data_IF_977637228571
#
_entry.id   IF_977637228571
#
_cell.length_a   1.000
_cell.length_b   1.000
_cell.length_c   1.000
_cell.angle_alpha   90.00
_cell.angle_beta   90.00
_cell.angle_gamma   90.00
#
_symmetry.space_group_name_H-M   'P 1'
#
loop_
_entity.id
_entity.type
_entity.pdbx_description
1 polymer ?
#
# COMPACT_ATOMS: atom_id res chain seq x y z
N UNK A 1 -6.81 15.70 -8.33
CA UNK A 1 -6.72 14.57 -8.75
C UNK A 1 -5.39 14.38 -7.84
N UNK A 2 -4.77 13.31 -6.72
CA UNK A 2 -3.80 13.05 -6.38
C UNK A 2 -2.73 12.63 -6.81
N UNK A 3 -1.85 13.27 -7.38
CA UNK A 3 -0.77 12.62 -7.97
C UNK A 3 0.02 11.84 -7.75
N UNK A 4 0.14 11.42 -6.18
CA UNK A 4 1.14 10.78 -5.44
C UNK A 4 1.30 9.51 -5.71
N UNK A 5 0.22 8.44 -5.85
CA UNK A 5 0.00 7.21 -6.26
C UNK A 5 0.94 7.17 -7.78
N UNK A 6 0.64 7.97 -8.64
CA UNK A 6 1.34 7.63 -9.86
C UNK A 6 2.42 8.26 -9.94
N UNK A 7 3.31 9.37 -9.65
CA UNK A 7 4.20 9.72 -9.42
C UNK A 7 5.85 8.63 -9.02
N UNK A 8 6.71 8.88 -9.75
CA UNK A 8 8.01 7.95 -9.20
C UNK A 8 8.13 8.06 -8.06
N UNK A 9 7.76 9.18 -7.20
CA UNK A 9 8.35 9.06 -5.53
C UNK A 9 7.57 8.41 -4.63
N UNK A 10 6.76 7.17 -5.05
CA UNK A 10 5.81 6.71 -4.11
C UNK A 10 6.65 5.43 -4.10
N UNK A 11 7.02 4.85 -5.38
CA UNK A 11 7.99 3.44 -5.76
C UNK A 11 9.32 3.42 -4.49
N UNK A 12 9.68 5.00 -4.50
CA UNK A 12 10.82 5.25 -4.41
C UNK A 12 10.79 5.38 -2.20
N UNK A 13 9.71 6.39 -1.82
CA UNK A 13 9.13 6.21 -0.32
C UNK A 13 8.66 4.93 -0.35
N UNK A 14 8.03 3.82 -1.16
CA UNK A 14 8.09 2.44 -0.50
C UNK A 14 9.16 1.62 -0.10
N UNK A 15 9.99 1.91 -1.07
CA UNK A 15 11.19 1.16 -1.16
C UNK A 15 12.01 1.60 0.15
N UNK A 16 12.25 3.13 0.28
CA UNK A 16 12.84 3.79 1.48
C UNK A 16 11.99 2.84 2.87
N UNK A 17 11.13 3.11 2.55
CA UNK A 17 9.89 2.79 4.22
C UNK A 17 10.42 1.51 4.42
N UNK A 18 10.64 0.56 3.54
CA UNK A 18 10.79 -1.48 3.57
C UNK A 18 12.32 -1.79 4.04
N UNK A 19 13.40 -0.31 3.33
CA UNK A 19 14.70 -0.70 3.55
C UNK A 19 15.07 -0.17 5.26
N UNK A 20 14.55 0.49 5.58
CA UNK A 20 14.52 1.30 7.08
C UNK A 20 14.00 0.34 8.19
N UNK A 21 12.88 -0.26 7.71
CA UNK A 21 11.77 -1.32 8.55
C UNK A 21 13.40 -2.83 8.49
N UNK A 22 13.55 -3.04 7.79
CA UNK A 22 14.15 -4.03 7.11
C UNK A 22 15.76 -3.60 8.02
N UNK A 23 16.01 -2.59 8.47
CA UNK A 23 17.51 -2.77 8.63
C UNK A 23 17.28 -2.27 10.06
N UNK A 24 16.41 -1.82 10.83
CA UNK A 24 15.47 -1.74 12.68
C UNK A 24 15.47 -2.94 13.11
N UNK A 25 14.68 -4.04 12.16
CA UNK A 25 15.06 -5.63 12.21
C UNK A 25 16.03 -6.17 12.54
N UNK A 26 17.41 -5.63 12.30
CA UNK A 26 19.15 -6.23 12.29
C UNK A 26 19.47 -6.13 13.46
N UNK A 27 19.03 -5.20 13.95
CA UNK A 27 20.02 -4.51 15.56
C UNK A 27 19.94 -4.91 16.85
N UNK A 28 18.65 -5.35 17.36
CA UNK A 28 17.73 -5.77 18.32
C UNK A 28 17.73 -7.44 18.18
N UNK A 29 18.20 -8.23 19.45
CA UNK A 29 18.38 -9.10 19.71
C UNK A 29 16.97 -9.82 19.68
N UNK A 30 16.54 -10.68 18.52
CA UNK A 30 15.61 -11.10 18.25
C UNK A 30 15.04 -12.24 19.51
N UNK A 31 14.05 -12.50 20.57
CA UNK A 31 14.18 -13.31 21.03
C UNK A 31 12.53 -13.83 21.22
N UNK A 32 12.53 -15.07 21.25
CA UNK A 32 11.19 -15.46 21.46
C UNK A 32 10.17 -15.73 22.69
N UNK A 33 9.01 -15.72 22.78
CA UNK A 33 8.19 -16.22 24.13
C UNK A 33 8.73 -17.79 24.39
N UNK A 34 9.66 -17.63 25.38
CA UNK A 34 10.03 -19.20 25.95
C UNK A 34 11.54 -18.83 26.25
N UNK A 35 12.13 -18.55 25.44
CA UNK A 35 13.50 -17.66 25.67
C UNK A 35 13.82 -17.28 27.33
N UNK A 36 14.94 -17.27 27.54
CA UNK A 36 15.69 -16.86 28.45
C UNK A 36 16.03 -15.68 28.63
N UNK A 37 15.81 -14.52 29.26
CA UNK A 37 16.90 -13.02 29.91
C UNK A 37 17.30 -12.85 31.11
N UNK A 38 18.45 -12.73 30.96
CA UNK A 38 19.73 -12.20 32.27
C UNK A 38 19.74 -10.77 32.66
N UNK A 39 19.35 -10.95 33.53
CA UNK A 39 19.39 -9.20 34.21
C UNK A 39 19.49 -8.67 35.64
N UNK A 40 20.29 -8.05 36.18
CA UNK A 40 20.25 -7.61 37.56
C UNK A 40 18.77 -7.02 38.05
N UNK A 41 17.74 -6.37 37.23
CA UNK A 41 16.72 -5.48 37.23
C UNK A 41 16.01 -5.47 35.56
N UNK A 42 15.14 -6.36 35.82
CA UNK A 42 14.01 -6.27 34.52
C UNK A 42 13.05 -5.66 34.54
N UNK A 43 12.80 -4.88 33.56
CA UNK A 43 11.44 -4.34 33.24
C UNK A 43 9.83 -4.94 32.48
N UNK A 44 9.09 -5.34 32.33
CA UNK A 44 8.04 -6.00 32.02
C UNK A 44 7.66 -5.05 30.43
N UNK A 45 7.42 -5.67 29.79
CA UNK A 45 6.08 -4.96 28.76
C UNK A 45 4.90 -4.27 29.47
N UNK A 46 4.40 -4.64 30.57
CA UNK A 46 3.40 -4.21 31.74
C UNK A 46 4.26 -2.93 32.10
N UNK A 47 5.55 -2.71 32.34
CA UNK A 47 5.65 -1.46 33.27
C UNK A 47 6.25 -2.29 34.57
N UNK A 48 5.89 -3.30 35.31
CA UNK A 48 6.61 -3.94 36.49
C UNK A 48 8.09 -4.19 36.21
N UNK A 49 9.09 -4.20 37.58
CA UNK A 49 9.91 -4.22 37.52
C UNK A 49 10.29 -5.10 38.26
N UNK A 50 11.39 -6.71 37.84
CA UNK A 50 11.46 -7.90 38.85
C UNK A 50 12.98 -7.96 39.10
N UNK A 51 13.76 -7.55 40.21
CA UNK A 51 14.82 -7.40 40.60
C UNK A 51 15.56 -9.03 40.42
N UNK A 52 16.04 -9.72 39.37
CA UNK A 52 16.42 -10.89 39.05
C UNK A 52 17.74 -11.38 39.41
N UNK A 53 18.34 -9.96 40.12
CA UNK A 53 20.04 -10.15 40.58
C UNK A 53 20.91 -11.39 39.96
N UNK A 54 20.57 -11.19 38.57
CA UNK A 54 21.08 -12.03 37.62
C UNK A 54 20.89 -13.56 37.67
N UNK A 55 19.79 -13.87 37.94
CA UNK A 55 18.85 -14.95 37.62
C UNK A 55 18.99 -14.94 35.94
N UNK A 56 18.29 -15.94 35.45
CA UNK A 56 17.56 -15.80 34.09
C UNK A 56 15.92 -16.08 34.67
N UNK A 57 15.61 -15.17 34.02
CA UNK A 57 13.70 -14.83 33.67
C UNK A 57 13.05 -15.57 32.46
N UNK A 58 12.86 -16.28 32.63
CA UNK A 58 12.00 -16.45 31.30
C UNK A 58 10.55 -16.10 30.92
N UNK A 59 10.72 -15.24 29.87
CA UNK A 59 9.84 -14.73 28.99
C UNK A 59 8.54 -15.20 28.62
N UNK A 60 7.37 -14.71 29.11
CA UNK A 60 6.12 -14.88 29.37
C UNK A 60 5.04 -14.90 28.08
N UNK A 61 5.12 -13.19 27.88
CA UNK A 61 4.61 -12.72 27.04
C UNK A 61 5.08 -11.43 25.95
N UNK A 62 4.98 -11.30 24.91
CA UNK A 62 5.48 -10.23 23.51
C UNK A 62 5.77 -9.33 24.37
N UNK A 63 6.57 -8.39 23.62
CA UNK A 63 6.55 -7.43 24.21
C UNK A 63 8.34 -6.87 24.16
N UNK A 64 8.84 -5.74 24.49
CA UNK A 64 9.39 -4.79 24.76
C UNK A 64 10.13 -5.25 26.10
N UNK A 65 11.10 -5.62 26.51
CA UNK A 65 11.85 -6.12 27.85
C UNK A 65 13.06 -5.22 27.65
N UNK A 66 13.43 -4.59 28.87
CA UNK A 66 14.31 -4.06 29.15
C UNK A 66 15.72 -4.19 29.93
N UNK A 67 16.59 -4.94 30.31
CA UNK A 67 17.34 -5.34 31.73
C UNK A 67 18.97 -4.29 31.28
N UNK A 68 18.86 -4.26 33.01
CA UNK A 68 19.47 -3.11 33.17
C UNK A 68 20.49 -4.28 34.28
N UNK A 69 22.13 -3.95 33.89
CA UNK A 69 23.35 -4.67 34.23
C UNK A 69 24.27 -3.88 34.20
N UNK A 70 24.58 -3.24 35.62
CA UNK A 70 25.45 -2.03 35.72
C UNK A 70 24.88 -0.85 35.26
N UNK A 71 25.62 -0.46 34.72
CA UNK A 71 25.61 1.35 33.79
C UNK A 71 24.43 0.77 32.27
N UNK A 72 24.49 -0.27 31.90
CA UNK A 72 24.16 -0.95 30.30
C UNK A 72 22.87 -1.18 30.56
N UNK A 73 21.91 -0.44 29.45
CA UNK A 73 20.30 -0.89 29.88
C UNK A 73 20.55 -1.25 28.23
N UNK A 74 20.21 -3.05 28.27
CA UNK A 74 19.54 -3.99 26.90
C UNK A 74 18.16 -3.53 26.73
N UNK A 75 17.80 -3.30 25.60
CA UNK A 75 16.75 -3.66 25.40
C UNK A 75 16.28 -5.13 24.19
N UNK A 76 15.47 -5.96 24.63
CA UNK A 76 15.31 -7.26 24.09
C UNK A 76 13.33 -6.56 23.30
N UNK A 77 13.48 -7.35 21.77
CA UNK A 77 12.23 -7.33 21.29
C UNK A 77 12.02 -9.01 21.20
N UNK A 78 10.69 -8.84 22.05
CA UNK A 78 10.52 -10.47 22.04
C UNK A 78 9.34 -10.13 21.03
N UNK A 79 9.62 -11.39 20.04
CA UNK A 79 8.17 -11.84 19.23
C UNK A 79 7.08 -12.92 19.98
N UNK A 80 6.44 -12.81 19.29
CA UNK A 80 4.98 -14.12 19.57
C UNK A 80 5.19 -15.14 18.77
N UNK A 81 5.44 -16.06 19.31
CA UNK A 81 5.53 -17.54 18.15
C UNK A 81 4.60 -17.29 16.68
N UNK A 82 5.69 -17.39 15.82
CA UNK A 82 4.77 -17.41 14.28
C UNK A 82 4.02 -17.79 14.16
N UNK A 83 4.24 -19.13 14.87
CA UNK A 83 3.25 -20.32 14.52
C UNK A 83 1.76 -20.14 14.96
N UNK A 84 1.54 -19.07 16.05
CA UNK A 84 0.56 -18.46 16.76
C UNK A 84 -0.26 -17.45 15.39
N UNK A 85 0.20 -17.19 14.22
CA UNK A 85 -0.07 -16.71 12.54
C UNK A 85 -1.09 -17.78 12.53
N UNK A 86 -2.55 -17.95 12.90
CA UNK A 86 -3.50 -18.74 12.11
C UNK A 86 -3.51 -18.53 10.69
N UNK A 87 -2.56 -19.48 10.27
CA UNK A 87 -2.66 -18.82 8.54
C UNK A 87 -3.93 -20.15 7.86
N UNK A 88 -4.94 -20.11 8.62
CA UNK A 88 -6.36 -20.48 8.08
C UNK A 88 -6.68 -19.62 7.24
N UNK A 89 -7.14 -20.45 6.23
CA UNK A 89 -7.66 -19.16 5.27
C UNK A 89 -8.93 -18.37 5.41
N UNK A 90 -8.59 -17.70 5.83
CA UNK A 90 -9.60 -16.43 6.29
C UNK A 90 -11.07 -16.29 5.42
N UNK A 91 -12.19 -16.71 5.90
CA UNK A 91 -13.34 -16.56 5.87
C UNK A 91 -13.81 -15.20 5.20
N UNK A 92 -13.75 -14.64 4.09
CA UNK A 92 -14.11 -13.46 3.71
C UNK A 92 -15.66 -13.18 3.35
N UNK A 93 -16.12 -14.22 3.91
CA UNK A 93 -17.91 -14.45 3.68
C UNK A 93 -18.42 -14.03 4.99
N UNK A 94 -17.88 -13.50 5.93
CA UNK A 94 -18.02 -13.28 7.17
C UNK A 94 -18.18 -12.21 7.37
N UNK A 95 -17.40 -11.26 6.81
CA UNK A 95 -16.85 -9.69 7.02
C UNK A 95 -17.73 -8.37 6.41
N UNK A 96 -18.51 -8.32 7.09
CA UNK A 96 -19.30 -7.23 7.03
C UNK A 96 -19.16 -6.06 6.19
N UNK A 97 -17.82 -5.34 6.19
CA UNK A 97 -17.24 -4.13 5.77
C UNK A 97 -16.41 -4.77 4.48
N UNK A 98 -16.31 -6.11 4.24
CA UNK A 98 -15.34 -6.19 2.67
C UNK A 98 -16.14 -6.83 1.60
N UNK A 99 -16.26 -5.68 0.54
CA UNK A 99 -16.95 -5.81 -0.37
C UNK A 99 -15.54 -6.74 -1.22
N UNK A 100 -16.15 -7.90 -1.12
CA UNK A 100 -15.22 -8.69 -2.24
C UNK A 100 -15.77 -8.54 -3.49
N UNK A 101 -14.32 -8.23 -4.61
CA UNK A 101 -15.16 -8.37 -6.15
C UNK A 101 -15.35 -9.81 -6.73
N UNK A 102 -16.45 -9.27 -7.35
CA UNK A 102 -17.05 -10.43 -8.24
C UNK A 102 -15.66 -11.39 -8.92
N UNK A 103 -16.17 -12.72 -9.73
CA UNK A 103 -15.78 -13.73 -10.34
C UNK A 103 -15.49 -12.76 -11.60
N UNK A 104 -16.13 -11.83 -12.46
CA UNK A 104 -15.87 -11.26 -13.21
C UNK A 104 -15.34 -9.88 -13.22
N UNK A 105 -15.12 -9.08 -12.42
CA UNK A 105 -13.98 -8.25 -11.72
C UNK A 105 -13.07 -7.63 -12.77
N UNK A 106 -12.41 -8.59 -13.65
CA UNK A 106 -11.93 -8.40 -14.66
C UNK A 106 -12.65 -7.57 -16.11
N UNK A 107 -13.73 -8.03 -16.27
CA UNK A 107 -14.90 -7.33 -17.42
C UNK A 107 -14.94 -5.91 -17.16
N UNK A 108 -15.10 -5.79 -15.46
CA UNK A 108 -15.41 -4.71 -14.76
C UNK A 108 -14.51 -3.64 -14.59
N UNK A 109 -13.35 -3.88 -14.95
CA UNK A 109 -12.20 -2.84 -14.49
C UNK A 109 -12.79 -2.84 -16.04
N UNK A 110 -12.54 -3.16 -17.61
CA UNK A 110 -12.68 -2.99 -18.64
C UNK A 110 -13.70 -2.14 -18.75
N UNK A 111 -14.52 -2.10 -18.66
CA UNK A 111 -15.89 -0.94 -19.16
C UNK A 111 -15.48 -0.02 -18.16
N UNK A 112 -14.62 0.55 -16.84
CA UNK A 112 -14.58 1.64 -16.36
C UNK A 112 -13.63 2.40 -17.30
N UNK A 113 -12.24 1.13 -18.01
CA UNK A 113 -11.26 1.99 -19.20
C UNK A 113 -11.95 2.00 -19.94
N UNK A 114 -13.07 1.58 -20.67
CA UNK A 114 -13.62 1.58 -22.07
C UNK A 114 -14.48 3.33 -21.86
N UNK A 115 -15.12 3.61 -20.58
CA UNK A 115 -15.31 4.99 -20.72
C UNK A 115 -14.64 5.75 -20.64
N UNK A 116 -13.42 5.80 -19.92
CA UNK A 116 -12.04 6.82 -20.22
C UNK A 116 -11.43 6.76 -21.58
N UNK A 117 -11.90 5.89 -22.50
CA UNK A 117 -11.14 5.38 -23.90
C UNK A 117 -12.83 6.15 -24.67
N UNK A 118 -13.84 6.46 -24.46
CA UNK A 118 -14.63 6.94 -25.17
C UNK A 118 -14.59 8.13 -25.58
N UNK A 119 -14.33 9.13 -24.64
CA UNK A 119 -14.05 10.46 -25.13
C UNK A 119 -13.24 10.91 -26.91
N UNK A 120 -12.44 9.82 -26.81
CA UNK A 120 -11.40 10.34 -27.99
C UNK A 120 -12.26 9.73 -29.45
N UNK A 121 -12.73 8.53 -29.22
CA UNK A 121 -14.18 8.39 -30.28
C UNK A 121 -14.72 9.90 -30.31
N UNK A 122 -15.88 10.17 -29.04
CA UNK A 122 -16.48 11.09 -29.66
C UNK A 122 -15.97 12.58 -30.28
N UNK A 123 -14.76 12.84 -29.41
CA UNK A 123 -13.94 13.63 -30.02
C UNK A 123 -13.35 13.78 -31.45
N UNK A 124 -13.47 12.53 -31.60
CA UNK A 124 -12.68 11.76 -33.64
C UNK A 124 -13.73 12.41 -34.21
N UNK A 125 -15.36 11.87 -33.95
CA UNK A 125 -16.02 12.04 -34.75
C UNK A 125 -16.65 13.78 -34.38
N UNK A 126 -16.63 14.36 -33.54
CA UNK A 126 -16.71 16.11 -33.66
C UNK A 126 -15.35 16.41 -34.65
N UNK A 127 -14.40 16.39 -34.63
CA UNK A 127 -13.63 16.84 -35.35
C UNK A 127 -13.76 16.50 -36.88
N UNK A 128 -14.06 15.24 -37.11
CA UNK A 128 -14.73 14.63 -38.61
C UNK A 128 -16.10 15.69 -39.30
N UNK A 129 -16.62 15.70 -38.55
CA UNK A 129 -17.66 16.60 -38.38
C UNK A 129 -17.32 18.31 -39.08
N UNK A 130 -16.55 18.97 -38.09
CA UNK A 130 -16.13 20.07 -38.25
C UNK A 130 -15.18 20.17 -39.86
N UNK A 131 -14.47 19.55 -39.72
CA UNK A 131 -13.81 18.71 -41.39
C UNK A 131 -15.04 19.12 -42.57
N UNK A 132 -16.13 18.19 -42.63
CA UNK A 132 -16.88 18.44 -43.45
C UNK A 132 -17.45 19.15 -43.58
N UNK A 133 -17.46 20.29 -42.72
CA UNK A 133 -18.72 21.43 -42.41
C UNK A 133 -17.84 22.52 -43.52
N UNK A 134 -16.32 22.94 -42.83
CA UNK A 134 -15.57 23.42 -43.76
C UNK A 134 -15.42 23.39 -45.07
N UNK A 135 -15.25 21.48 -45.55
CA UNK A 135 -15.37 20.92 -47.01
C UNK A 135 -17.08 21.89 -48.17
N UNK A 136 -17.87 21.61 -46.71
CA UNK A 136 -19.23 21.94 -47.69
C UNK A 136 -19.35 23.37 -47.75
N UNK A 137 -18.94 24.62 -47.06
CA UNK A 137 -19.21 26.16 -47.21
C UNK A 137 -17.50 25.97 -48.26
N UNK A 138 -17.01 25.83 -48.06
CA UNK A 138 -15.94 26.20 -49.41
C UNK A 138 -16.23 25.47 -50.98
N UNK A 139 -17.23 24.39 -51.03
CA UNK A 139 -17.48 23.88 -51.86
C UNK A 139 -18.56 24.66 -52.76
N UNK A 140 -19.56 25.02 -51.62
CA UNK A 140 -20.90 26.48 -51.65
C UNK A 140 -20.17 27.68 -52.30
N UNK A 141 -19.30 28.11 -51.57
CA UNK A 141 -18.43 29.34 -52.10
C UNK A 141 -17.63 29.05 -53.07
N UNK A 142 -16.98 28.33 -53.85
CA UNK A 142 -16.64 28.16 -55.18
C UNK A 142 -17.75 27.89 -56.40
N UNK A 143 -18.80 27.06 -55.94
CA UNK A 143 -20.12 27.11 -56.45
C UNK A 143 -21.10 28.51 -56.86
N UNK A 144 -20.90 29.27 -55.69
CA UNK A 144 -21.93 30.50 -56.03
C UNK A 144 -20.69 31.41 -56.61
N UNK A 145 -19.31 31.83 -56.42
CA UNK A 145 -17.91 32.27 -57.32
C UNK A 145 -18.51 32.22 -59.07
N UNK A 146 -18.68 30.96 -59.34
CA UNK A 146 -18.67 30.15 -60.83
C UNK A 146 -20.27 31.29 -61.54
N UNK A 147 -21.30 30.99 -60.43
CA UNK A 147 -22.58 31.66 -61.12
C UNK A 147 -22.25 33.09 -61.27
N UNK A 148 -21.47 33.73 -60.34
CA UNK A 148 -21.50 35.40 -60.59
C UNK A 148 -20.51 36.10 -61.59
N UNK A 149 -19.74 35.52 -62.52
CA UNK A 149 -18.69 35.32 -63.54
C UNK A 149 -19.12 34.61 -64.90
N UNK A 150 -20.92 34.69 -65.10
CA UNK A 150 -21.56 34.34 -66.07
C UNK A 150 -22.69 36.14 -66.11
#
# INVERSE_FOLDING_TARGET
MNNLFLGPIFPLLSYRALEYSSQSSAEGNKLKVGDLIEGEELTLPDGSKIKSGNRSHRINSPGIYFSTQGASINAYAVDADASESRNERQDFSKLKYIKTMKKDWTKQIFLSRLGHDIWKYLLMAALILFLIEIIIIKSSEFKAADQQGQ
#
